data_IF_099256038578
#
_entry.id   IF_099256038578
#
_cell.length_a   1.000
_cell.length_b   1.000
_cell.length_c   1.000
_cell.angle_alpha   90.00
_cell.angle_beta   90.00
_cell.angle_gamma   90.00
#
_symmetry.space_group_name_H-M   'P 1'
#
loop_
_entity.id
_entity.type
_entity.pdbx_description
1 polymer ?
#
# COMPACT_ATOMS: atom_id res chain seq x y z
N UNK A 1 1.60 -18.65 2.08
CA UNK A 1 2.71 -18.48 2.71
C UNK A 1 3.22 -19.21 3.52
N UNK A 2 3.67 -20.54 3.79
CA UNK A 2 3.96 -20.77 5.50
C UNK A 2 5.74 -21.35 5.01
N UNK A 3 6.46 -20.70 6.60
CA UNK A 3 8.11 -21.50 6.54
C UNK A 3 8.24 -22.45 8.00
N UNK A 4 8.63 -23.03 8.12
CA UNK A 4 9.68 -23.36 9.64
C UNK A 4 10.57 -22.41 10.17
N UNK A 5 10.28 -22.62 11.20
CA UNK A 5 11.06 -21.36 11.92
C UNK A 5 11.76 -22.05 13.29
N UNK A 6 11.46 -23.20 13.18
CA UNK A 6 12.34 -24.17 14.69
C UNK A 6 13.76 -24.06 14.58
N UNK A 7 14.67 -23.84 13.92
CA UNK A 7 15.91 -23.43 13.76
C UNK A 7 16.30 -22.14 13.90
N UNK A 8 15.56 -21.16 13.90
CA UNK A 8 15.47 -20.03 14.28
C UNK A 8 15.20 -19.46 15.56
N UNK A 9 13.87 -20.39 16.01
CA UNK A 9 13.86 -20.28 17.49
C UNK A 9 14.48 -21.06 18.16
N UNK A 10 15.26 -21.86 17.74
CA UNK A 10 16.59 -21.81 18.87
C UNK A 10 17.51 -21.48 18.77
N UNK A 11 18.08 -20.56 17.94
CA UNK A 11 19.23 -19.48 17.55
C UNK A 11 19.19 -18.57 18.80
N UNK A 12 20.29 -18.13 18.46
CA UNK A 12 20.56 -16.71 19.54
C UNK A 12 20.15 -15.47 19.16
N UNK A 13 19.03 -14.78 20.04
CA UNK A 13 19.02 -13.57 19.99
C UNK A 13 19.27 -12.94 18.81
N UNK A 14 18.84 -11.63 17.51
CA UNK A 14 19.55 -11.04 16.64
C UNK A 14 20.01 -12.16 15.57
N UNK A 15 19.74 -13.50 15.39
CA UNK A 15 20.14 -14.13 14.50
C UNK A 15 19.25 -13.96 13.29
N UNK A 16 19.53 -14.23 12.27
CA UNK A 16 18.66 -13.73 11.06
C UNK A 16 18.64 -14.75 9.90
N UNK A 17 17.68 -15.04 9.46
CA UNK A 17 17.50 -15.79 8.06
C UNK A 17 16.37 -15.14 6.81
N UNK A 18 17.03 -14.77 5.82
CA UNK A 18 16.21 -14.17 4.65
C UNK A 18 15.77 -15.40 3.99
N UNK A 19 14.95 -14.85 2.96
CA UNK A 19 14.14 -15.68 1.79
C UNK A 19 13.57 -14.64 1.28
N UNK A 20 13.51 -15.45 -0.48
CA UNK A 20 12.92 -15.07 -1.37
C UNK A 20 11.33 -15.59 -1.32
N UNK A 21 10.64 -14.72 -1.57
CA UNK A 21 8.74 -15.34 -1.82
C UNK A 21 8.32 -14.99 -3.24
N UNK A 22 7.73 -15.92 -3.65
CA UNK A 22 7.34 -16.19 -5.02
C UNK A 22 6.11 -17.20 -5.15
N UNK A 23 5.02 -16.58 -4.65
CA UNK A 23 3.75 -16.87 -4.06
C UNK A 23 2.40 -16.55 -4.89
N UNK A 24 1.50 -17.01 -4.94
CA UNK A 24 -0.02 -16.45 -5.08
C UNK A 24 -0.90 -16.53 -4.19
N UNK A 25 -1.39 -15.53 -3.82
CA UNK A 25 -2.15 -15.51 -2.79
C UNK A 25 -4.05 -14.83 -3.27
N UNK A 26 -5.00 -15.61 -2.99
CA UNK A 26 -6.43 -15.21 -3.60
C UNK A 26 -6.92 -14.32 -2.47
N UNK A 27 -7.68 -13.19 -2.74
CA UNK A 27 -8.47 -12.07 -2.25
C UNK A 27 -9.85 -11.75 -2.67
N UNK A 28 -10.76 -12.10 -2.45
CA UNK A 28 -11.97 -12.08 -2.77
C UNK A 28 -11.88 -12.01 -4.15
N UNK A 29 -11.71 -13.72 -4.90
CA UNK A 29 -11.60 -13.87 -5.68
C UNK A 29 -10.71 -13.05 -6.98
N UNK A 30 -10.06 -12.82 -6.72
CA UNK A 30 -8.46 -11.97 -7.24
C UNK A 30 -6.82 -12.74 -6.47
N UNK A 31 -6.64 -12.78 -8.17
CA UNK A 31 -4.89 -13.42 -7.66
C UNK A 31 -4.31 -12.89 -7.65
N UNK A 32 -3.61 -12.37 -6.56
CA UNK A 32 -2.41 -11.67 -6.37
C UNK A 32 -0.87 -12.51 -5.82
N UNK A 33 -0.13 -12.63 -7.04
CA UNK A 33 1.42 -12.81 -7.25
C UNK A 33 2.37 -12.16 -6.87
N UNK A 34 2.59 -12.58 -5.10
CA UNK A 34 3.68 -11.84 -4.66
C UNK A 34 4.84 -12.34 -4.80
N UNK A 35 6.03 -11.38 -4.85
CA UNK A 35 7.10 -10.97 -5.01
C UNK A 35 8.20 -10.07 -4.10
N UNK A 36 9.27 -10.62 -3.86
CA UNK A 36 10.20 -10.19 -2.99
C UNK A 36 10.87 -10.71 -1.87
N UNK A 37 11.31 -10.21 -1.09
CA UNK A 37 12.21 -10.98 -0.28
C UNK A 37 11.79 -10.59 1.53
N UNK A 38 11.57 -11.54 2.31
CA UNK A 38 11.84 -11.07 3.63
C UNK A 38 12.85 -11.79 4.25
N UNK A 39 12.94 -11.03 5.43
CA UNK A 39 14.04 -11.17 6.80
C UNK A 39 13.33 -11.25 7.66
N UNK A 40 13.99 -12.21 8.61
CA UNK A 40 13.15 -12.71 9.62
C UNK A 40 14.16 -12.92 11.13
N UNK A 41 13.84 -12.31 11.91
CA UNK A 41 14.90 -11.65 12.80
C UNK A 41 14.52 -12.53 14.15
N UNK A 42 15.18 -12.95 14.80
CA UNK A 42 15.12 -13.72 16.50
C UNK A 42 14.83 -12.65 17.19
N UNK A 43 13.88 -12.13 17.70
CA UNK A 43 13.68 -11.21 19.13
C UNK A 43 13.54 -12.25 20.14
N UNK A 44 13.61 -11.28 21.34
CA UNK A 44 13.46 -11.67 22.61
C UNK A 44 12.26 -12.12 22.74
N UNK A 45 11.68 -13.54 22.38
CA UNK A 45 10.56 -14.01 22.83
C UNK A 45 9.58 -13.99 21.66
N UNK A 46 10.10 -13.51 20.38
CA UNK A 46 8.98 -13.56 19.00
C UNK A 46 10.04 -13.38 17.76
N UNK A 47 9.87 -13.51 16.72
CA UNK A 47 10.38 -13.33 15.23
C UNK A 47 9.55 -12.11 14.62
N UNK A 48 10.55 -11.14 14.42
CA UNK A 48 10.45 -10.60 13.27
C UNK A 48 10.57 -10.44 12.12
N UNK A 49 9.47 -10.43 11.19
CA UNK A 49 9.65 -10.45 9.94
C UNK A 49 9.41 -8.92 9.41
N UNK A 50 10.60 -8.51 8.33
CA UNK A 50 10.71 -7.38 7.75
C UNK A 50 11.35 -7.53 5.95
N UNK A 51 10.58 -7.00 5.35
CA UNK A 51 10.98 -6.84 4.10
C UNK A 51 10.15 -5.95 2.99
N UNK A 52 10.27 -6.36 2.13
CA UNK A 52 9.88 -5.62 0.93
C UNK A 52 8.86 -6.98 -0.28
N UNK A 53 7.56 -6.52 0.11
CA UNK A 53 7.49 -7.31 -1.26
C UNK A 53 6.56 -6.38 -2.27
N UNK A 54 6.03 -6.89 -3.47
CA UNK A 54 5.43 -6.27 -4.53
C UNK A 54 4.36 -7.31 -5.30
N UNK A 55 3.21 -6.49 -5.78
CA UNK A 55 2.34 -7.30 -6.35
C UNK A 55 1.91 -6.89 -7.50
N UNK A 56 0.72 -7.43 -8.40
CA UNK A 56 0.80 -6.42 -9.61
C UNK A 56 -1.15 -7.37 -9.38
N UNK A 57 -1.90 -6.55 -9.93
CA UNK A 57 -3.48 -6.30 -10.01
C UNK A 57 -3.56 -5.33 -11.50
N UNK A 58 -5.04 -6.19 -12.03
CA UNK A 58 -5.81 -5.25 -12.93
C UNK A 58 -6.31 -4.51 -11.81
N UNK A 59 -6.65 -3.49 -12.74
CA UNK A 59 -7.71 -2.24 -11.93
C UNK A 59 -8.39 -1.32 -13.27
N UNK A 60 -9.32 -1.01 -12.78
CA UNK A 60 -10.28 0.20 -13.84
C UNK A 60 -9.62 1.23 -13.46
N UNK A 61 -9.61 2.13 -13.75
CA UNK A 61 -8.74 3.62 -14.23
C UNK A 61 -10.21 4.52 -13.66
N UNK A 62 -10.66 4.80 -12.22
CA UNK A 62 -11.60 5.82 -12.05
C UNK A 62 -11.99 6.85 -13.07
N UNK A 63 -10.94 7.73 -13.74
CA UNK A 63 -11.34 8.78 -14.53
C UNK A 63 -11.70 8.37 -15.98
N UNK A 64 -10.83 7.80 -16.29
CA UNK A 64 -11.31 7.06 -17.73
C UNK A 64 -11.96 5.79 -18.38
N UNK A 65 -11.68 4.99 -17.06
CA UNK A 65 -12.73 3.35 -17.19
C UNK A 65 -11.85 2.47 -17.86
N UNK A 66 -10.15 2.94 -18.36
CA UNK A 66 -9.71 1.77 -18.99
C UNK A 66 -9.01 0.63 -17.97
N UNK A 67 -8.86 -0.33 -18.06
CA UNK A 67 -8.24 -1.26 -17.24
C UNK A 67 -6.54 -0.81 -17.55
N UNK A 68 -5.80 -1.48 -16.49
CA UNK A 68 -4.45 -1.18 -16.35
C UNK A 68 -3.91 -1.80 -15.09
N UNK A 69 -2.91 -2.32 -15.46
CA UNK A 69 -2.42 -2.99 -14.40
C UNK A 69 -1.21 -2.00 -13.41
N UNK A 70 -1.59 -2.57 -11.91
CA UNK A 70 -1.29 -1.88 -10.82
C UNK A 70 -0.26 -2.55 -10.36
N UNK A 71 0.51 -1.97 -10.06
CA UNK A 71 1.97 -2.03 -9.06
C UNK A 71 1.68 -1.81 -7.62
N UNK A 72 1.49 -2.82 -6.68
CA UNK A 72 1.39 -2.63 -5.08
C UNK A 72 2.67 -2.88 -4.40
N UNK A 73 3.74 -1.73 -4.41
CA UNK A 73 5.00 -1.98 -3.16
C UNK A 73 4.46 -2.06 -1.66
N UNK A 74 4.67 -2.64 -0.64
CA UNK A 74 4.89 -3.01 0.76
C UNK A 74 6.12 -3.45 0.86
N UNK A 75 6.08 -2.84 2.22
CA UNK A 75 7.09 -3.06 3.05
C UNK A 75 6.27 -3.85 4.67
N UNK A 76 6.31 -4.50 4.46
CA UNK A 76 6.13 -5.61 5.92
C UNK A 76 7.21 -5.78 7.09
N UNK A 77 6.32 -5.38 8.09
CA UNK A 77 7.25 -5.21 9.35
C UNK A 77 5.62 -5.81 10.39
N UNK A 78 6.59 -7.04 10.79
CA UNK A 78 5.42 -7.72 11.87
C UNK A 78 5.92 -8.66 12.75
N UNK A 79 5.29 -8.91 13.89
CA UNK A 79 5.92 -9.34 14.95
C UNK A 79 5.09 -10.57 15.25
N UNK A 80 5.68 -11.96 15.13
CA UNK A 80 4.91 -13.49 15.16
C UNK A 80 5.72 -13.90 16.59
N UNK A 81 4.28 -14.50 17.34
CA UNK A 81 4.66 -14.84 18.79
C UNK A 81 4.76 -16.63 18.96
N UNK A 82 5.77 -16.68 19.15
CA UNK A 82 5.88 -18.88 19.21
C UNK A 82 4.62 -18.81 20.33
N UNK A 83 3.71 -19.84 20.11
CA UNK A 83 2.29 -20.15 21.03
C UNK A 83 2.88 -21.45 22.13
N UNK A 84 4.33 -22.22 21.39
CA UNK A 84 4.88 -23.48 22.82
C UNK A 84 6.10 -22.96 22.84
N UNK A 85 6.87 -22.98 23.77
CA UNK A 85 8.32 -22.84 24.18
C UNK A 85 9.60 -24.18 23.26
N UNK A 86 10.20 -23.49 22.30
CA UNK A 86 11.12 -24.66 21.35
C UNK A 86 11.84 -25.61 22.26
N UNK A 87 12.44 -25.58 23.24
CA UNK A 87 12.92 -26.27 23.98
C UNK A 87 12.61 -27.05 25.20
N UNK A 88 11.22 -26.76 26.12
CA UNK A 88 10.62 -27.25 27.07
C UNK A 88 8.91 -27.61 26.73
N UNK A 89 8.77 -27.45 25.04
CA UNK A 89 7.28 -27.65 24.74
C UNK A 89 6.32 -27.18 25.59
N UNK A 90 6.72 -26.04 26.54
CA UNK A 90 5.52 -25.45 27.74
C UNK A 90 4.39 -24.61 26.59
N UNK A 91 3.41 -24.62 26.84
CA UNK A 91 2.45 -23.62 26.02
C UNK A 91 2.79 -21.97 26.69
N UNK A 92 3.47 -20.90 25.68
CA UNK A 92 3.26 -19.83 26.05
C UNK A 92 1.96 -19.03 26.24
N UNK A 93 2.15 -18.00 27.03
CA UNK A 93 1.09 -16.86 27.38
C UNK A 93 0.24 -16.58 25.94
N UNK A 94 -0.38 -16.04 25.88
CA UNK A 94 -0.78 -15.56 24.58
C UNK A 94 -0.56 -14.29 24.42
N UNK A 95 -0.07 -13.55 23.37
CA UNK A 95 -0.07 -12.03 23.47
C UNK A 95 -1.24 -10.84 24.09
N UNK A 96 -0.71 -10.06 24.34
CA UNK A 96 -1.74 -8.57 25.33
C UNK A 96 -2.73 -8.70 24.40
N UNK A 97 -2.12 -8.26 22.92
CA UNK A 97 -2.88 -7.38 21.16
C UNK A 97 -3.58 -9.02 20.60
N UNK A 98 -5.04 -9.20 20.79
CA UNK A 98 -5.81 -9.76 20.03
C UNK A 98 -5.34 -10.18 18.87
N UNK A 99 -4.92 -9.16 18.16
CA UNK A 99 -4.59 -8.76 16.43
C UNK A 99 -3.26 -9.71 16.36
N UNK A 100 -2.06 -9.58 17.14
CA UNK A 100 -0.65 -10.59 17.15
C UNK A 100 -0.59 -11.73 16.06
N UNK A 101 0.06 -11.72 15.63
CA UNK A 101 0.01 -12.99 14.70
C UNK A 101 1.16 -14.09 15.14
N UNK A 102 0.47 -15.23 15.38
CA UNK A 102 1.40 -16.55 15.94
C UNK A 102 1.97 -17.33 15.07
N UNK A 103 3.00 -17.94 15.90
CA UNK A 103 3.51 -19.23 15.34
C UNK A 103 3.05 -20.38 15.87
N UNK A 104 2.59 -21.58 14.94
CA UNK A 104 1.81 -22.89 15.42
C UNK A 104 2.78 -23.44 16.52
N UNK A 105 2.21 -24.91 16.54
CA UNK A 105 2.78 -25.78 17.75
C UNK A 105 3.54 -26.53 17.01
N UNK A 106 3.70 -26.53 15.79
CA UNK A 106 4.81 -27.14 15.02
C UNK A 106 5.63 -26.49 14.32
N UNK A 107 5.60 -25.08 14.95
CA UNK A 107 6.87 -23.87 14.50
C UNK A 107 6.76 -23.77 12.97
N UNK A 108 5.26 -23.82 12.65
CA UNK A 108 5.03 -23.33 11.36
C UNK A 108 4.53 -21.42 11.42
N UNK A 109 5.31 -20.51 10.77
CA UNK A 109 5.14 -19.42 10.47
C UNK A 109 4.05 -18.99 9.53
N UNK A 110 2.78 -18.57 9.35
CA UNK A 110 2.08 -18.38 8.01
C UNK A 110 1.82 -16.88 8.35
N UNK A 111 2.47 -16.58 7.04
CA UNK A 111 2.57 -15.27 6.49
C UNK A 111 1.22 -14.48 5.82
N UNK A 112 0.20 -15.83 5.36
CA UNK A 112 -0.82 -15.45 4.09
C UNK A 112 -1.81 -14.18 4.89
N UNK A 113 -2.28 -14.45 6.06
CA UNK A 113 -3.00 -13.36 6.45
C UNK A 113 -2.24 -12.04 6.77
N UNK A 114 -1.29 -11.82 7.65
CA UNK A 114 -0.17 -10.90 7.13
C UNK A 114 -0.39 -9.99 5.88
N UNK A 115 0.31 -10.60 4.68
CA UNK A 115 0.67 -10.14 3.38
C UNK A 115 -1.04 -9.67 3.06
N UNK A 116 -2.30 -10.24 3.36
CA UNK A 116 -3.43 -10.35 2.87
C UNK A 116 -3.81 -8.90 3.44
N UNK A 117 -3.31 -8.50 4.79
CA UNK A 117 -3.72 -7.27 5.67
C UNK A 117 -3.03 -6.01 4.81
N UNK A 118 -1.90 -6.62 4.06
CA UNK A 118 -0.75 -5.40 3.63
C UNK A 118 -1.43 -5.11 2.38
N UNK A 119 -1.67 -6.64 1.35
CA UNK A 119 -2.71 -5.78 -0.01
C UNK A 119 -3.50 -5.07 0.35
N UNK A 120 -4.47 -5.28 1.22
CA UNK A 120 -5.81 -4.50 1.38
C UNK A 120 -5.65 -2.51 1.75
N UNK A 121 -4.43 -2.58 2.93
CA UNK A 121 -4.04 -1.90 2.92
C UNK A 121 -3.26 -0.74 2.28
N UNK A 122 -2.41 -1.15 1.48
CA UNK A 122 -1.71 -1.08 0.19
C UNK A 122 -2.25 -0.45 -0.71
N UNK A 123 -3.65 -0.97 -1.24
CA UNK A 123 -4.67 -0.55 -2.06
C UNK A 123 -4.94 0.83 -2.34
N UNK A 124 -4.32 1.34 -3.12
CA UNK A 124 -4.89 2.75 -3.16
C UNK A 124 -6.60 2.89 -3.30
N UNK A 125 -7.23 4.26 -2.31
CA UNK A 125 -8.45 4.50 -2.46
C UNK A 125 -9.27 4.70 -3.92
N UNK A 126 -8.33 5.78 -4.71
CA UNK A 126 -8.46 6.39 -5.98
C UNK A 126 -7.80 5.55 -6.87
N UNK A 127 -8.02 4.20 -7.41
CA UNK A 127 -7.15 3.86 -9.43
C UNK A 127 -6.92 4.74 -10.28
N UNK A 128 -5.96 5.17 -10.59
CA UNK A 128 -5.54 6.23 -11.45
C UNK A 128 -4.59 5.55 -12.50
N UNK A 129 -4.68 5.49 -13.91
CA UNK A 129 -3.74 4.32 -14.83
C UNK A 129 -2.69 5.37 -15.10
N UNK A 130 -2.82 7.31 -14.58
CA UNK A 130 -1.62 7.47 -14.32
C UNK A 130 -2.11 8.97 -13.62
N UNK A 131 -1.37 9.71 -12.74
CA UNK A 131 -1.19 10.51 -11.74
C UNK A 131 -2.10 11.58 -12.91
N UNK A 132 -1.73 12.22 -13.99
CA UNK A 132 -2.69 13.39 -14.53
C UNK A 132 -3.27 13.14 -15.66
N UNK A 133 -4.33 11.84 -15.49
CA UNK A 133 -5.33 11.27 -16.01
C UNK A 133 -6.47 12.10 -16.47
N UNK A 134 -6.68 12.72 -17.88
CA UNK A 134 -7.69 13.41 -17.73
C UNK A 134 -9.09 13.45 -17.98
N UNK A 135 -9.06 11.75 -17.91
CA UNK A 135 -10.44 11.28 -17.80
C UNK A 135 -11.63 11.23 -19.18
N UNK A 136 -12.80 10.60 -18.94
CA UNK A 136 -13.64 10.96 -19.67
C UNK A 136 -14.37 12.11 -19.71
N UNK A 137 -14.64 12.70 -21.00
CA UNK A 137 -15.78 14.66 -21.26
C UNK A 137 -16.92 13.93 -20.35
N UNK A 138 -17.47 14.42 -19.63
CA UNK A 138 -18.58 14.09 -19.02
C UNK A 138 -19.92 14.33 -19.70
N UNK A 139 -19.89 14.99 -21.02
CA UNK A 139 -21.05 15.36 -21.83
C UNK A 139 -20.74 14.22 -23.14
N UNK A 140 -20.01 13.73 -23.54
CA UNK A 140 -19.87 13.12 -24.64
C UNK A 140 -19.10 11.84 -24.70
N UNK A 141 -18.70 11.44 -23.11
CA UNK A 141 -17.93 10.59 -22.66
C UNK A 141 -16.37 10.37 -23.62
N UNK A 142 -16.29 11.11 -24.49
CA UNK A 142 -14.75 10.81 -25.25
C UNK A 142 -13.82 11.23 -24.02
N UNK A 143 -12.50 10.28 -24.25
CA UNK A 143 -11.20 9.91 -23.93
C UNK A 143 -10.45 10.76 -23.95
N UNK A 144 -10.50 11.88 -22.58
CA UNK A 144 -9.66 13.40 -23.24
C UNK A 144 -8.22 12.73 -22.70
N UNK A 145 -7.85 11.87 -22.61
CA UNK A 145 -6.16 11.59 -22.69
C UNK A 145 -5.40 11.57 -24.37
N UNK A 146 -7.04 10.91 -24.88
CA UNK A 146 -6.28 10.88 -26.67
C UNK A 146 -6.91 12.15 -27.39
N UNK A 147 -7.42 12.65 -27.24
CA UNK A 147 -8.70 13.47 -28.34
C UNK A 147 -9.27 14.79 -27.42
N UNK A 148 -9.07 16.01 -27.69
CA UNK A 148 -9.46 16.71 -27.17
C UNK A 148 -11.14 16.91 -28.02
N UNK A 149 -12.16 17.18 -26.76
CA UNK A 149 -13.76 17.17 -27.08
C UNK A 149 -14.03 18.95 -27.82
N UNK A 150 -14.98 19.02 -28.54
CA UNK A 150 -15.53 20.27 -28.33
C UNK A 150 -16.67 20.40 -27.71
N UNK A 151 -16.41 19.98 -26.79
CA UNK A 151 -18.16 20.27 -26.22
C UNK A 151 -18.05 21.53 -24.78
N UNK A 152 -18.97 22.22 -24.88
CA UNK A 152 -19.01 23.63 -24.30
C UNK A 152 -18.66 22.91 -22.74
N UNK A 153 -17.80 23.52 -21.94
CA UNK A 153 -17.86 23.41 -20.45
C UNK A 153 -19.50 23.49 -20.30
N UNK A 154 -19.92 22.90 -19.53
CA UNK A 154 -21.35 23.59 -18.62
C UNK A 154 -21.33 24.89 -18.00
N UNK A 155 -22.07 26.18 -18.43
CA UNK A 155 -21.82 27.07 -17.68
C UNK A 155 -22.45 26.80 -15.93
N UNK A 156 -21.30 27.21 -15.00
CA UNK A 156 -21.66 27.30 -13.69
C UNK A 156 -23.01 27.43 -13.52
N UNK A 157 -23.21 26.27 -12.42
CA UNK A 157 -24.74 26.61 -11.75
C UNK A 157 -24.93 27.99 -11.06
N UNK A 158 -25.97 28.89 -11.33
CA UNK A 158 -26.00 30.60 -10.82
C UNK A 158 -25.62 30.13 -9.24
N UNK A 159 -26.45 29.17 -8.61
CA UNK A 159 -26.08 28.93 -6.52
C UNK A 159 -24.80 28.93 -6.98
N UNK A 160 -23.76 28.70 -7.48
CA UNK A 160 -22.34 28.71 -7.27
C UNK A 160 -21.70 30.26 -8.02
N UNK A 161 -22.26 31.31 -8.43
CA UNK A 161 -21.81 32.56 -8.56
C UNK A 161 -20.79 33.07 -7.89
N UNK A 162 -21.43 33.21 -6.52
CA UNK A 162 -20.86 33.57 -5.22
C UNK A 162 -19.41 33.38 -4.77
N UNK A 163 -19.28 31.87 -5.26
CA UNK A 163 -17.80 31.25 -5.17
C UNK A 163 -16.51 31.53 -6.08
N UNK A 164 -17.28 31.92 -7.00
CA UNK A 164 -16.11 32.67 -8.45
C UNK A 164 -15.70 34.10 -8.11
N UNK A 165 -16.52 35.21 -7.07
CA UNK A 165 -15.27 36.22 -6.31
C UNK A 165 -14.64 35.90 -5.35
N UNK A 166 -14.48 34.96 -4.30
CA UNK A 166 -14.09 34.16 -3.87
C UNK A 166 -12.41 33.61 -4.89
N UNK A 167 -12.41 33.08 -5.50
CA UNK A 167 -11.09 32.96 -6.78
C UNK A 167 -10.61 34.03 -7.58
N UNK A 168 -11.72 34.84 -8.04
CA UNK A 168 -10.60 35.90 -7.78
C UNK A 168 -10.15 36.71 -6.83
N UNK A 169 -10.86 37.11 -5.44
CA UNK A 169 -9.87 37.87 -4.93
C UNK A 169 -8.85 36.84 -4.77
N UNK A 170 -8.09 35.68 -4.78
CA UNK A 170 -7.17 35.16 -3.59
C UNK A 170 -5.89 35.25 -5.50
N UNK A 171 -6.28 35.37 -7.00
CA UNK A 171 -5.18 35.79 -7.68
C UNK A 171 -4.65 37.13 -7.42
N UNK A 172 -5.05 37.92 -6.29
CA UNK A 172 -4.24 39.23 -6.18
C UNK A 172 -3.21 39.13 -5.24
N UNK A 173 -3.36 38.33 -4.31
CA UNK A 173 -2.61 37.96 -2.87
C UNK A 173 -1.55 36.84 -3.60
N UNK A 174 -1.06 36.35 -4.86
CA UNK A 174 0.14 35.72 -5.22
C UNK A 174 0.61 37.07 -5.58
N UNK A 175 1.31 38.06 -5.32
CA UNK A 175 2.46 38.82 -5.80
C UNK A 175 3.54 37.98 -5.31
N UNK A 176 4.39 37.41 -5.91
CA UNK A 176 5.64 37.13 -5.86
C UNK A 176 6.73 38.08 -4.95
N UNK A 177 7.19 37.26 -3.79
CA UNK A 177 7.88 38.14 -2.75
C UNK A 177 9.39 37.91 -3.13
N UNK A 178 9.69 37.30 -4.42
CA UNK A 178 11.19 36.95 -4.51
C UNK A 178 11.97 37.84 -5.70
N UNK A 179 11.11 39.04 -5.72
CA UNK A 179 11.79 40.44 -7.06
C UNK A 179 12.58 41.58 -5.91
N UNK A 180 12.82 41.44 -4.66
CA UNK A 180 13.60 42.67 -4.23
C UNK A 180 15.00 42.06 -3.36
N UNK A 181 15.62 41.39 -4.46
CA UNK A 181 17.32 41.10 -3.64
C UNK A 181 18.04 40.78 -5.44
N UNK A 182 18.09 42.06 -5.72
CA UNK A 182 19.53 42.40 -6.89
C UNK A 182 19.35 44.16 -6.93
N UNK A 183 19.94 44.65 -6.09
CA UNK A 183 20.18 46.28 -5.84
C UNK A 183 20.86 46.29 -4.61
N UNK A 184 22.46 46.33 -4.25
CA UNK A 184 23.34 46.84 -3.47
C UNK A 184 24.31 46.22 -3.86
N UNK A 185 25.29 47.20 -4.52
CA UNK A 185 26.62 47.03 -4.91
C UNK A 185 27.46 45.92 -4.42
#
# INVERSE_FOLDING_TARGET
>A
MQTNVAQLLKAPVGSIRTFPVDDTLEESGTEYRVQGELTLIRSTGSILVQGRLETQTDMTCSRCLKPFTLKIPMKIQEEFFPTIDIITGMKLPKPEDPGSFTIDEHHILDLTEAIRQYIVTAMPMKTLCKEECAGLCATCGKDLNQEECGCRQETIDPRWAELLKLKNSNKVKIANPNKQRKKVK
#
